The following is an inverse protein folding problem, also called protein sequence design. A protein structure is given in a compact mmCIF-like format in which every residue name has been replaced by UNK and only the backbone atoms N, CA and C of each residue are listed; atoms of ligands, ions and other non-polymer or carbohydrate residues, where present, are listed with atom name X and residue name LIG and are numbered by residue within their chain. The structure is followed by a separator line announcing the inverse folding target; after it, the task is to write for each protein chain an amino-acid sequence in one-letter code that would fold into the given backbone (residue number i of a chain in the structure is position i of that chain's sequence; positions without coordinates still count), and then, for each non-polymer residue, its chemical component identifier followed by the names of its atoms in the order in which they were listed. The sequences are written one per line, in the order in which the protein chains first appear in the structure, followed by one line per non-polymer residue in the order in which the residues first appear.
data_IF_109286760640
#
_entry.id   IF_109286760640
#
_cell.length_a   1.000
_cell.length_b   1.000
_cell.length_c   1.000
_cell.angle_alpha   90.00
_cell.angle_beta   90.00
_cell.angle_gamma   90.00
#
_symmetry.space_group_name_H-M   'P 1'
#
loop_
_entity.id
_entity.type
_entity.pdbx_description
1 polymer ?
#
# COMPACT_ATOMS: atom_id res chain seq x y z
N UNK A 1 6.07 -17.29 -31.93
CA UNK A 1 6.04 -15.96 -32.40
C UNK A 1 5.37 -15.67 -31.35
N UNK A 2 6.27 -15.18 -30.35
CA UNK A 2 6.90 -14.32 -28.86
C UNK A 2 5.98 -12.95 -29.51
N UNK A 3 4.72 -12.49 -28.95
CA UNK A 3 4.26 -10.99 -28.64
C UNK A 3 5.14 -10.78 -27.49
N UNK A 4 5.86 -9.58 -27.92
CA UNK A 4 6.68 -8.88 -27.04
C UNK A 4 5.54 -7.55 -26.40
N UNK A 5 4.86 -7.44 -25.10
CA UNK A 5 4.37 -6.78 -24.88
C UNK A 5 5.27 -5.38 -24.37
N UNK A 6 5.03 -4.53 -25.49
CA UNK A 6 5.26 -3.34 -25.11
C UNK A 6 4.60 -2.54 -24.13
N UNK A 7 5.29 -2.39 -22.93
CA UNK A 7 4.73 -1.20 -22.18
C UNK A 7 4.63 -0.31 -22.06
N UNK A 8 3.09 0.49 -22.70
CA UNK A 8 2.77 1.93 -22.96
C UNK A 8 3.30 2.92 -21.40
N UNK A 9 4.23 2.90 -21.39
CA UNK A 9 4.67 4.10 -20.28
C UNK A 9 4.80 5.33 -21.88
N UNK A 10 3.21 5.68 -21.64
CA UNK A 10 2.71 7.16 -22.27
C UNK A 10 3.37 7.99 -21.00
N UNK A 11 4.46 9.16 -21.47
CA UNK A 11 5.08 9.56 -20.77
C UNK A 11 4.55 10.88 -20.27
N UNK A 12 4.43 10.25 -18.71
CA UNK A 12 3.80 11.43 -17.92
C UNK A 12 5.08 12.15 -16.69
N UNK A 13 5.41 13.27 -17.44
CA UNK A 13 6.43 13.54 -15.96
C UNK A 13 6.11 13.34 -14.84
N UNK A 14 7.20 12.35 -14.25
CA UNK A 14 7.60 11.89 -12.97
C UNK A 14 7.88 12.83 -12.08
N UNK A 15 6.46 13.62 -11.55
CA UNK A 15 7.17 14.94 -10.56
C UNK A 15 7.30 13.67 -9.64
N UNK A 16 8.92 14.75 -8.76
CA UNK A 16 9.58 13.95 -7.66
C UNK A 16 8.51 13.97 -6.10
N UNK A 17 7.31 14.72 -6.77
CA UNK A 17 6.26 14.31 -5.29
C UNK A 17 5.17 13.04 -5.58
N UNK A 18 5.76 12.48 -6.80
CA UNK A 18 4.67 11.36 -7.36
C UNK A 18 4.70 9.86 -6.10
N UNK A 19 6.05 9.46 -5.92
CA UNK A 19 6.49 8.62 -5.08
C UNK A 19 5.93 9.27 -3.43
N UNK A 20 5.99 10.51 -3.30
CA UNK A 20 5.57 11.01 -2.07
C UNK A 20 3.99 10.65 -1.45
N UNK A 21 3.15 11.35 -2.61
CA UNK A 21 1.57 10.81 -3.13
C UNK A 21 1.85 9.35 -2.79
N UNK A 22 2.34 8.62 -3.38
CA UNK A 22 2.17 6.97 -3.48
C UNK A 22 1.85 6.66 -2.41
N UNK A 23 3.38 6.99 -1.55
CA UNK A 23 3.49 6.18 -0.47
C UNK A 23 2.60 6.90 0.99
N UNK A 24 2.06 7.89 0.93
CA UNK A 24 1.18 8.14 1.99
C UNK A 24 -0.27 7.45 1.38
N UNK A 25 -0.60 7.97 0.19
CA UNK A 25 -1.99 7.23 -0.31
C UNK A 25 -2.25 5.52 -0.11
N UNK A 26 -1.22 5.15 -0.76
CA UNK A 26 -1.03 3.50 -1.01
C UNK A 26 -1.44 3.02 -2.59
N UNK A 27 -2.01 3.98 -3.20
CA UNK A 27 -2.28 3.83 -4.75
C UNK A 27 -1.26 4.95 -5.70
N UNK A 28 -1.25 4.17 -6.80
CA UNK A 28 -0.76 4.67 -7.76
C UNK A 28 -1.57 6.45 -8.20
N UNK A 29 -0.44 7.11 -8.91
CA UNK A 29 -1.32 8.60 -8.95
C UNK A 29 -2.30 8.15 -10.23
N UNK A 30 -1.58 7.27 -10.77
CA UNK A 30 -2.79 6.71 -12.21
C UNK A 30 -3.75 6.17 -11.22
N UNK A 31 -3.97 5.29 -10.73
CA UNK A 31 -4.87 4.78 -9.78
C UNK A 31 -5.91 6.39 -9.02
N UNK A 32 -4.77 6.88 -8.46
CA UNK A 32 -5.58 8.43 -7.87
C UNK A 32 -6.61 9.15 -8.50
N UNK A 33 -6.00 9.40 -10.26
CA UNK A 33 -6.97 9.75 -11.40
C UNK A 33 -8.21 9.21 -11.88
N UNK A 34 -7.86 8.13 -11.89
CA UNK A 34 -9.24 7.01 -12.73
C UNK A 34 -9.97 7.24 -11.26
N UNK A 35 -9.92 6.83 -9.93
CA UNK A 35 -10.90 6.82 -8.73
C UNK A 35 -11.55 8.57 -8.57
N UNK A 36 -10.55 9.49 -8.52
CA UNK A 36 -11.06 10.94 -8.54
C UNK A 36 -12.11 11.05 -9.87
N UNK A 37 -11.68 10.58 -11.33
CA UNK A 37 -12.76 10.45 -12.72
C UNK A 37 -14.26 9.64 -12.59
N UNK A 38 -13.97 8.65 -12.00
CA UNK A 38 -15.15 7.91 -11.18
C UNK A 38 -15.99 8.51 -9.89
N UNK A 39 -15.16 9.28 -9.34
CA UNK A 39 -15.35 10.10 -8.15
C UNK A 39 -15.89 9.27 -6.46
N UNK A 40 -14.62 8.54 -6.66
CA UNK A 40 -14.67 7.18 -5.32
C UNK A 40 -13.86 7.80 -4.70
N UNK A 41 -13.38 9.05 -4.62
CA UNK A 41 -11.87 9.18 -3.69
C UNK A 41 -13.24 10.67 -2.36
N UNK A 42 -12.76 10.65 -1.04
CA UNK A 42 -12.95 11.28 -0.56
C UNK A 42 -12.39 12.65 -0.50
N UNK A 43 -12.70 13.34 0.34
CA UNK A 43 -12.90 15.25 -0.10
C UNK A 43 -11.71 15.25 -0.29
N UNK A 44 -10.79 14.77 0.56
CA UNK A 44 -9.31 15.73 0.88
C UNK A 44 -8.23 14.81 -0.18
N UNK A 45 -8.96 13.39 -0.84
CA UNK A 45 -8.11 12.46 -1.89
C UNK A 45 -7.79 13.13 -3.37
N UNK A 46 -9.83 13.45 -3.10
CA UNK A 46 -9.92 14.24 -4.25
C UNK A 46 -9.39 15.87 -4.65
N UNK A 47 -9.30 16.49 -3.43
CA UNK A 47 -8.21 17.84 -3.53
C UNK A 47 -6.89 17.62 -3.81
N UNK A 48 -6.45 16.28 -3.07
CA UNK A 48 -4.83 16.79 -3.54
C UNK A 48 -4.78 16.14 -5.29
N UNK A 49 -5.77 15.31 -5.52
CA UNK A 49 -5.41 14.86 -7.05
C UNK A 49 -5.76 16.20 -7.91
N UNK A 50 -6.73 16.82 -7.74
CA UNK A 50 -7.02 18.06 -8.55
C UNK A 50 -5.58 19.24 -8.30
N UNK A 51 -5.25 19.70 -7.07
CA UNK A 51 -3.80 20.25 -6.94
C UNK A 51 -2.85 19.42 -7.60
N UNK A 52 -2.94 18.37 -7.80
CA UNK A 52 -1.66 17.23 -8.33
C UNK A 52 -1.71 17.91 -9.82
N UNK A 53 -3.35 17.53 -10.68
CA UNK A 53 -3.43 17.57 -11.97
C UNK A 53 -2.92 19.38 -12.27
N UNK A 54 -2.86 20.43 -11.70
CA UNK A 54 -2.41 21.57 -11.67
C UNK A 54 -1.08 21.50 -11.55
N UNK A 55 0.02 20.92 -10.85
CA UNK A 55 1.18 20.74 -10.60
C UNK A 55 1.62 20.22 -11.77
N UNK A 56 1.02 19.10 -12.26
CA UNK A 56 1.56 18.52 -13.57
C UNK A 56 1.63 19.15 -15.00
N UNK A 57 0.50 20.07 -14.93
CA UNK A 57 0.43 21.22 -16.25
C UNK A 57 1.15 22.45 -16.11
N UNK A 58 1.54 22.84 -14.77
CA UNK A 58 2.81 24.02 -14.26
C UNK A 58 3.86 22.93 -14.91
N UNK A 59 3.96 21.98 -14.90
CA UNK A 59 5.45 21.58 -15.10
C UNK A 59 5.36 21.19 -17.05
N UNK A 60 4.18 21.18 -17.38
CA UNK A 60 4.45 20.94 -18.87
C UNK A 60 4.60 22.17 -19.22
N UNK A 61 3.96 23.29 -18.98
CA UNK A 61 4.47 24.85 -19.13
C UNK A 61 5.76 25.43 -18.73
N UNK A 62 6.16 24.95 -17.76
CA UNK A 62 8.15 25.05 -17.89
C UNK A 62 9.09 24.22 -18.65
N UNK A 63 8.72 23.05 -18.97
CA UNK A 63 9.05 22.18 -20.19
C UNK A 63 8.87 23.12 -21.37
N UNK A 64 7.38 23.28 -22.32
CA UNK A 64 7.22 23.89 -23.30
C UNK A 64 8.58 25.22 -23.26
N UNK A 65 8.17 26.40 -22.25
CA UNK A 65 8.79 27.53 -22.29
C UNK A 65 10.42 27.12 -22.32
N UNK A 66 11.14 26.46 -21.62
CA UNK A 66 11.89 26.05 -21.67
C UNK A 66 12.68 25.07 -23.05
N UNK A 67 11.88 24.52 -23.94
CA UNK A 67 12.71 23.55 -25.08
C UNK A 67 11.93 25.13 -25.93
N UNK A 68 11.04 25.85 -25.84
CA UNK A 68 11.02 27.60 -27.06
C UNK A 68 12.39 28.12 -26.59
N UNK A 69 12.48 28.46 -25.29
CA UNK A 69 13.82 29.37 -25.13
C UNK A 69 15.12 28.45 -25.77
N UNK A 70 15.60 27.22 -25.39
CA UNK A 70 16.60 26.59 -26.16
C UNK A 70 16.40 26.49 -27.91
N UNK A 71 14.89 26.63 -28.68
CA UNK A 71 15.29 26.98 -30.02
C UNK A 71 15.38 28.54 -29.71
N UNK A 72 14.72 29.13 -29.57
CA UNK A 72 15.07 30.93 -30.11
C UNK A 72 16.44 30.93 -29.91
N UNK A 73 16.99 30.55 -29.05
CA UNK A 73 18.74 30.02 -29.08
C UNK A 73 19.58 29.68 -29.85
N UNK A 74 19.23 28.69 -31.00
CA UNK A 74 20.06 27.74 -31.54
C UNK A 74 20.77 28.37 -32.63
N UNK A 75 20.16 29.76 -32.94
CA UNK A 75 20.99 30.15 -33.99
C UNK A 75 20.28 30.17 -35.52
N UNK A 76 19.15 29.37 -35.05
CA UNK A 76 17.96 29.13 -36.41
C UNK A 76 17.70 30.66 -37.16
N UNK A 77 17.47 31.51 -36.04
CA UNK A 77 16.98 32.91 -36.26
C UNK A 77 18.32 33.97 -36.75
N UNK A 78 17.79 34.46 -37.58
CA UNK A 78 18.10 35.90 -37.83
C UNK A 78 18.61 36.89 -36.03
N UNK A 79 19.64 37.24 -36.16
CA UNK A 79 19.76 38.64 -35.08
C UNK A 79 19.54 39.56 -35.17
N UNK A 80 18.26 39.96 -34.88
CA UNK A 80 17.65 41.59 -35.16
C UNK A 80 16.60 41.57 -33.80
N UNK A 81 16.26 43.00 -33.41
CA UNK A 81 15.57 43.37 -32.47
C UNK A 81 14.39 42.37 -31.83
N UNK A 82 13.29 42.43 -33.53
CA UNK A 82 12.48 41.22 -32.77
C UNK A 82 12.90 39.66 -31.99
N UNK A 83 14.10 38.92 -32.44
CA UNK A 83 14.11 37.51 -31.81
C UNK A 83 14.93 38.36 -30.10
N UNK A 84 15.36 39.48 -30.13
CA UNK A 84 15.78 39.95 -28.41
C UNK A 84 14.36 39.80 -27.94
N UNK A 85 13.27 40.81 -28.31
CA UNK A 85 12.37 41.11 -27.81
C UNK A 85 11.08 39.64 -27.53
N UNK A 86 11.12 38.67 -28.34
CA UNK A 86 10.46 37.54 -28.32
C UNK A 86 11.50 36.40 -27.29
N UNK A 87 12.79 36.43 -27.31
CA UNK A 87 13.39 35.60 -25.88
C UNK A 87 13.29 36.56 -24.57
N UNK A 88 13.37 37.53 -24.66
CA UNK A 88 12.57 38.24 -23.56
C UNK A 88 11.21 37.94 -23.08
N UNK A 89 10.43 38.03 -23.77
CA UNK A 89 9.23 37.57 -23.31
C UNK A 89 8.79 36.19 -23.54
N UNK A 90 9.82 35.75 -23.82
CA UNK A 90 9.98 33.67 -23.36
C UNK A 90 10.42 33.65 -22.02
N UNK A 91 11.70 34.16 -21.68
CA UNK A 91 12.20 34.45 -20.05
C UNK A 91 11.08 34.55 -19.15
N UNK A 92 10.14 35.88 -19.24
CA UNK A 92 8.97 36.29 -18.72
C UNK A 92 8.15 35.50 -18.37
N UNK A 93 7.51 34.85 -19.56
CA UNK A 93 7.05 33.29 -19.55
C UNK A 93 6.98 32.21 -18.71
N UNK A 94 8.92 32.18 -19.25
CA UNK A 94 9.70 30.90 -18.36
C UNK A 94 9.26 31.10 -16.78
N UNK A 95 9.85 32.57 -16.52
CA UNK A 95 9.42 33.11 -14.89
C UNK A 95 7.71 32.51 -14.01
N UNK A 96 6.96 33.18 -14.60
CA UNK A 96 5.94 32.91 -14.51
C UNK A 96 5.82 31.13 -14.29
N UNK A 97 5.84 30.45 -15.19
CA UNK A 97 5.97 29.27 -15.02
C UNK A 97 6.42 28.51 -14.11
N UNK A 98 7.59 28.57 -13.71
CA UNK A 98 8.39 28.48 -12.54
C UNK A 98 7.59 28.98 -11.24
N UNK A 99 7.12 30.17 -11.19
CA UNK A 99 6.63 30.47 -9.84
C UNK A 99 5.55 29.72 -9.58
N UNK A 100 4.50 29.64 -10.75
CA UNK A 100 3.58 28.31 -10.41
C UNK A 100 3.77 27.34 -10.47
N UNK A 101 4.33 26.81 -10.95
CA UNK A 101 5.02 25.45 -10.25
C UNK A 101 5.00 25.35 -8.78
N UNK A 102 5.75 26.18 -8.64
CA UNK A 102 6.21 26.51 -7.16
C UNK A 102 5.38 26.70 -6.22
N UNK A 103 4.21 27.11 -6.16
CA UNK A 103 3.02 27.05 -5.94
C UNK A 103 2.03 25.81 -5.80
N UNK A 104 2.14 25.31 -6.86
CA UNK A 104 1.55 24.30 -7.03
C UNK A 104 2.00 23.14 -6.57
N UNK A 105 3.09 23.05 -5.78
CA UNK A 105 4.01 22.28 -5.28
C UNK A 105 3.90 22.64 -3.81
N UNK A 106 3.70 23.68 -3.01
CA UNK A 106 3.52 24.56 -1.95
C UNK A 106 2.05 23.83 -1.50
N UNK A 107 1.17 23.62 -2.70
CA UNK A 107 -0.23 24.10 -2.61
C UNK A 107 -0.42 21.80 -2.36
N UNK A 108 -0.12 21.31 -3.44
CA UNK A 108 0.15 19.48 -3.32
C UNK A 108 1.09 19.35 -1.64
N UNK A 109 2.51 19.88 -1.18
CA UNK A 109 2.34 19.84 -0.06
C UNK A 109 1.28 19.86 1.06
N UNK A 110 0.35 20.97 1.09
CA UNK A 110 -0.23 21.83 2.13
C UNK A 110 -1.58 20.44 1.75
N UNK A 111 -1.65 19.71 0.61
CA UNK A 111 -3.12 18.90 0.64
C UNK A 111 -2.72 17.48 0.78
N UNK A 112 -1.54 17.61 1.16
CA UNK A 112 -0.76 16.09 1.51
C UNK A 112 -1.07 16.03 3.09
N UNK A 113 -1.04 16.73 3.76
CA UNK A 113 -0.83 17.27 5.16
C UNK A 113 -2.23 16.33 5.93
N UNK A 114 -3.60 17.15 5.36
CA UNK A 114 -4.62 16.58 6.11
C UNK A 114 -4.50 14.76 5.49
N UNK A 115 -4.53 14.27 4.47
CA UNK A 115 -4.59 12.91 4.01
C UNK A 115 -3.41 12.48 4.98
N UNK A 116 -2.38 12.62 5.18
CA UNK A 116 -1.01 11.97 6.18
C UNK A 116 -1.36 12.42 7.60
N UNK A 117 -2.04 13.57 8.06
CA UNK A 117 -2.96 13.60 9.49
C UNK A 117 -4.33 12.09 9.48
N UNK A 118 -4.95 11.95 8.64
CA UNK A 118 -6.29 11.09 8.38
C UNK A 118 -5.19 9.54 8.12
N UNK A 119 -4.55 9.39 7.54
CA UNK A 119 -3.27 8.02 7.58
C UNK A 119 -2.61 7.96 8.92
N UNK A 120 -2.54 8.56 9.77
CA UNK A 120 -1.68 8.83 11.01
C UNK A 120 -3.15 8.15 12.44
N UNK A 121 -4.75 9.05 12.45
CA UNK A 121 -5.87 8.68 12.80
C UNK A 121 -6.12 7.41 12.50
N UNK A 122 -5.98 6.98 11.43
CA UNK A 122 -5.89 5.78 10.62
C UNK A 122 -4.66 5.07 11.01
N UNK A 123 -3.76 5.76 11.30
CA UNK A 123 -2.21 4.69 11.39
C UNK A 123 -2.17 4.08 12.60
N UNK A 124 -1.58 2.58 12.49
CA UNK A 124 -2.12 1.37 12.94
C UNK A 124 -2.90 0.99 13.67
N UNK A 125 -4.26 1.74 13.64
CA UNK A 125 -5.53 0.97 14.03
C UNK A 125 -5.80 -0.07 13.32
N UNK A 126 -4.90 -0.79 12.53
CA UNK A 126 -4.30 -1.96 12.13
C UNK A 126 -3.65 -2.74 12.80
N UNK A 127 -3.76 -2.07 14.44
CA UNK A 127 -3.45 -2.72 15.68
C UNK A 127 -4.67 -3.26 16.10
N UNK A 128 -5.66 -2.94 15.42
CA UNK A 128 -7.16 -3.55 15.87
C UNK A 128 -6.12 -4.71 15.95
N UNK A 129 -5.99 -5.64 16.95
CA UNK A 129 -5.04 -6.48 17.60
C UNK A 129 -5.41 -7.91 16.25
N UNK A 130 -4.63 -7.68 15.39
CA UNK A 130 -4.87 -8.46 14.00
C UNK A 130 -5.08 -9.96 14.87
N UNK A 131 -6.48 -10.55 14.47
CA UNK A 131 -7.07 -11.37 14.61
C UNK A 131 -6.26 -12.11 14.16
N UNK A 132 -6.33 -13.63 15.42
CA UNK A 132 -5.59 -14.99 14.79
C UNK A 132 -6.39 -14.91 13.47
N UNK A 133 -7.34 -15.21 13.21
CA UNK A 133 -7.83 -15.69 12.16
C UNK A 133 -7.33 -14.72 10.70
N UNK A 134 -6.92 -13.67 10.84
CA UNK A 134 -6.21 -12.53 9.87
C UNK A 134 -4.69 -12.86 10.21
N UNK A 135 -3.96 -12.98 10.70
CA UNK A 135 -3.03 -13.52 10.59
C UNK A 135 -2.49 -14.68 10.16
N UNK A 136 -3.57 -15.99 10.47
CA UNK A 136 -3.47 -16.90 9.82
C UNK A 136 -3.94 -16.74 8.18
N UNK A 137 -4.67 -16.00 7.66
CA UNK A 137 -5.00 -15.56 5.99
C UNK A 137 -3.70 -14.90 5.86
N UNK A 138 -2.78 -14.11 6.56
CA UNK A 138 -2.20 -13.20 5.60
C UNK A 138 -0.48 -14.34 5.42
N UNK A 139 -0.95 -15.48 6.51
CA UNK A 139 0.52 -16.70 6.24
C UNK A 139 0.03 -17.35 5.19
N UNK A 140 -1.16 -17.84 5.58
CA UNK A 140 -2.30 -18.48 4.14
C UNK A 140 -1.77 -18.11 2.79
N UNK A 141 -2.08 -16.59 2.90
CA UNK A 141 -1.70 -15.98 0.90
C UNK A 141 0.01 -15.60 1.34
N UNK A 142 0.71 -15.60 2.11
CA UNK A 142 2.27 -15.79 1.83
C UNK A 142 2.75 -17.12 0.95
N UNK A 143 2.15 -18.17 1.49
CA UNK A 143 2.61 -19.28 0.84
C UNK A 143 1.98 -18.99 -0.71
N UNK A 144 1.41 -18.15 -1.22
CA UNK A 144 0.67 -18.13 -2.40
C UNK A 144 -1.10 -18.40 -2.30
N UNK A 145 -1.85 -17.40 -3.44
CA UNK A 145 -3.55 -17.33 -2.88
C UNK A 145 -3.87 -16.63 -4.54
N UNK A 146 -5.10 -17.33 -4.71
CA UNK A 146 -5.82 -17.04 -5.87
C UNK A 146 -7.24 -16.86 -5.58
N UNK A 147 -7.53 -15.70 -6.05
CA UNK A 147 -9.07 -15.35 -5.80
C UNK A 147 -9.91 -16.05 -6.87
N UNK A 148 -11.27 -16.41 -6.58
CA UNK A 148 -11.93 -17.11 -7.77
C UNK A 148 -12.98 -16.62 -7.25
N UNK A 149 -14.09 -17.09 -8.72
CA UNK A 149 -15.22 -16.82 -8.16
C UNK A 149 -15.99 -18.24 -8.26
N UNK A 150 -17.05 -18.17 -7.39
CA UNK A 150 -17.89 -19.70 -8.00
C UNK A 150 -18.75 -19.32 -8.59
N UNK A 151 -19.01 -19.80 -9.77
CA UNK A 151 -19.53 -19.58 -11.21
C UNK A 151 -21.26 -19.95 -10.83
N UNK A 152 -21.50 -20.71 -9.93
CA UNK A 152 -23.05 -21.04 -9.42
C UNK A 152 -23.64 -19.93 -8.77
N UNK A 153 -22.58 -19.51 -7.62
CA UNK A 153 -23.00 -18.87 -6.78
C UNK A 153 -22.59 -17.21 -6.45
N UNK A 154 -21.93 -16.86 -7.55
CA UNK A 154 -21.54 -15.92 -7.61
C UNK A 154 -20.46 -15.37 -6.61
N UNK A 155 -20.02 -15.95 -5.72
CA UNK A 155 -19.47 -15.65 -4.71
C UNK A 155 -17.30 -15.96 -4.93
N UNK A 156 -17.31 -14.70 -4.28
CA UNK A 156 -16.16 -14.51 -4.50
C UNK A 156 -15.13 -15.08 -3.04
N UNK A 157 -14.31 -16.02 -3.22
CA UNK A 157 -13.37 -16.87 -2.16
C UNK A 157 -11.88 -16.89 -2.46
N UNK A 158 -10.96 -16.43 -1.57
CA UNK A 158 -9.47 -17.07 -2.02
C UNK A 158 -8.96 -18.20 -1.81
N UNK A 159 -8.73 -19.38 -2.46
CA UNK A 159 -7.95 -20.46 -2.13
C UNK A 159 -6.40 -20.07 -2.46
N UNK A 160 -6.00 -20.74 -0.87
CA UNK A 160 -4.63 -20.55 0.00
C UNK A 160 -3.60 -21.66 -1.09
N UNK A 161 -2.49 -22.11 -1.23
CA UNK A 161 -2.03 -23.28 -1.77
C UNK A 161 -1.67 -23.82 -0.96
N UNK A 162 -2.16 -23.89 -0.01
CA UNK A 162 -2.71 -25.25 1.16
C UNK A 162 -3.93 -25.69 0.90
N UNK A 163 -4.95 -25.01 0.49
CA UNK A 163 -6.08 -25.27 -0.16
C UNK A 163 -7.29 -25.03 1.06
N UNK A 164 -7.04 -24.12 1.60
CA UNK A 164 -7.52 -23.76 2.53
C UNK A 164 -8.54 -22.27 2.14
N UNK A 165 -9.37 -21.82 2.09
CA UNK A 165 -10.66 -20.95 1.78
C UNK A 165 -10.93 -19.82 2.26
N UNK A 166 -9.79 -18.88 1.86
CA UNK A 166 -10.36 -17.53 2.80
C UNK A 166 -11.36 -16.49 2.13
N UNK A 167 -12.51 -16.27 3.25
CA UNK A 167 -13.77 -15.72 3.04
C UNK A 167 -13.74 -14.65 2.09
N UNK A 168 -14.35 -13.48 1.55
CA UNK A 168 -13.98 -12.52 0.41
C UNK A 168 -14.07 -11.21 1.56
N UNK A 169 -14.87 -11.13 2.64
CA UNK A 169 -14.73 -10.01 3.53
C UNK A 169 -13.82 -10.35 4.21
N UNK A 170 -13.37 -11.33 4.58
CA UNK A 170 -11.56 -11.18 4.86
C UNK A 170 -10.79 -10.40 4.26
N UNK A 171 -10.34 -11.08 3.01
CA UNK A 171 -9.37 -10.34 1.89
C UNK A 171 -10.22 -9.05 1.82
N UNK A 172 -10.70 -8.40 1.91
CA UNK A 172 -11.54 -7.20 1.68
C UNK A 172 -10.78 -6.13 2.97
N UNK A 173 -11.08 -6.47 4.27
CA UNK A 173 -10.54 -6.05 5.10
C UNK A 173 -8.86 -5.38 5.42
N UNK A 174 -8.24 -6.75 4.62
CA UNK A 174 -6.81 -6.78 4.73
C UNK A 174 -6.55 -6.20 3.31
N UNK A 175 -7.14 -6.12 2.24
CA UNK A 175 -6.55 -5.18 1.39
C UNK A 175 -6.85 -3.40 1.53
N UNK A 176 -8.42 -3.39 2.64
CA UNK A 176 -8.23 -2.03 2.94
C UNK A 176 -7.56 -1.61 3.79
N UNK A 177 -6.82 -2.58 4.64
CA UNK A 177 -5.65 -2.51 5.29
C UNK A 177 -4.46 -2.13 4.95
N UNK A 178 -4.60 -2.32 3.56
CA UNK A 178 -3.07 -2.00 2.67
C UNK A 178 -1.70 -3.11 3.00
N UNK A 179 -2.51 -4.61 3.48
CA UNK A 179 -1.55 -5.77 3.71
C UNK A 179 -1.11 -6.35 2.59
N UNK A 180 -2.63 -6.69 1.35
CA UNK A 180 -2.59 -7.52 0.82
C UNK A 180 -2.54 -7.14 -0.57
N UNK A 181 -2.58 -7.18 -1.97
CA UNK A 181 -2.86 -7.09 -3.33
C UNK A 181 -3.45 -8.00 -4.12
N UNK A 182 -4.19 -7.43 -4.77
CA UNK A 182 -4.41 -8.10 -6.35
C UNK A 182 -4.02 -7.89 -7.18
N UNK A 183 -3.48 -8.95 -8.32
CA UNK A 183 -2.95 -8.72 -9.55
C UNK A 183 -4.42 -8.60 -10.39
N UNK A 184 -4.92 -7.26 -11.00
CA UNK A 184 -6.28 -7.22 -11.74
C UNK A 184 -5.56 -7.62 -13.41
N UNK A 185 -4.20 -7.93 -13.58
CA UNK A 185 -3.77 -8.41 -14.66
C UNK A 185 -4.58 -9.36 -15.34
N UNK A 186 -4.75 -9.90 -14.08
CA UNK A 186 -5.46 -11.53 -14.59
C UNK A 186 -7.15 -12.08 -14.20
N UNK A 187 -7.91 -12.46 -15.07
CA UNK A 187 -9.39 -12.23 -14.71
C UNK A 187 -10.05 -13.22 -13.51
N UNK A 188 -10.80 -12.73 -12.84
CA UNK A 188 -11.54 -13.63 -11.42
C UNK A 188 -11.12 -14.95 -11.64
N UNK A 189 -12.45 -15.47 -12.82
CA UNK A 189 -12.86 -16.86 -12.87
C UNK A 189 -11.42 -17.71 -13.78
N UNK A 190 -10.10 -17.17 -13.79
CA UNK A 190 -9.16 -17.73 -14.26
C UNK A 190 -7.85 -18.10 -12.48
N UNK A 191 -8.28 -17.64 -11.70
CA UNK A 191 -7.90 -17.39 -10.36
C UNK A 191 -6.73 -16.55 -10.52
N UNK A 192 -7.42 -14.97 -9.84
CA UNK A 192 -6.32 -13.73 -9.92
C UNK A 192 -5.61 -13.79 -8.72
N UNK A 193 -4.09 -14.07 -8.81
CA UNK A 193 -3.56 -13.88 -7.85
C UNK A 193 -3.90 -13.07 -6.54
N UNK A 194 -3.25 -13.51 -5.83
CA UNK A 194 -3.31 -12.33 -4.15
C UNK A 194 -1.91 -12.12 -3.91
N UNK A 195 -1.18 -10.98 -3.40
CA UNK A 195 0.07 -11.23 -2.82
C UNK A 195 0.25 -10.16 -2.26
N UNK A 196 1.13 -10.19 -1.10
CA UNK A 196 1.45 -9.67 0.01
C UNK A 196 1.73 -8.23 -0.56
N UNK A 197 1.61 -7.48 0.64
CA UNK A 197 2.66 -5.82 0.59
C UNK A 197 3.71 -5.91 1.26
N UNK A 198 4.49 -4.79 1.06
CA UNK A 198 5.69 -4.79 2.16
C UNK A 198 5.08 -4.49 3.54
N UNK A 199 3.67 -3.88 3.54
CA UNK A 199 3.54 -3.76 4.80
C UNK A 199 2.89 -4.85 5.58
N UNK A 200 2.31 -5.93 4.47
CA UNK A 200 1.78 -7.54 4.96
C UNK A 200 2.92 -8.11 5.68
N UNK A 201 4.23 -8.01 4.43
CA UNK A 201 5.40 -8.53 5.18
C UNK A 201 5.77 -7.91 6.75
N UNK A 202 5.38 -6.51 6.21
CA UNK A 202 6.21 -5.84 8.28
C UNK A 202 5.22 -6.56 9.08
N UNK A 203 3.80 -6.65 8.87
CA UNK A 203 3.18 -7.21 9.68
C UNK A 203 3.14 -8.32 10.73
N UNK A 204 3.55 -9.19 9.50
CA UNK A 204 3.78 -10.60 10.20
C UNK A 204 5.28 -10.67 11.16
N UNK A 205 6.22 -9.83 10.27
CA UNK A 205 7.60 -10.00 11.35
C UNK A 205 7.53 -9.04 12.29
N UNK A 206 6.67 -7.88 12.08
CA UNK A 206 6.44 -7.35 13.35
C UNK A 206 5.73 -8.20 14.97
N UNK A 207 4.98 -8.71 14.48
CA UNK A 207 3.76 -10.01 15.29
C UNK A 207 4.65 -11.15 15.56
N UNK A 208 5.52 -11.42 15.02
CA UNK A 208 6.64 -12.88 15.58
C UNK A 208 7.59 -11.94 16.62
N UNK A 209 7.86 -10.70 16.39
CA UNK A 209 8.73 -10.18 17.63
C UNK A 209 8.01 -9.83 19.32
N UNK A 210 6.77 -9.61 19.13
CA UNK A 210 5.76 -9.90 20.31
C UNK A 210 5.93 -11.02 20.99
N UNK A 211 5.63 -12.39 20.11
CA UNK A 211 5.88 -13.64 20.48
C UNK A 211 7.15 -13.96 20.80
N UNK A 212 7.66 -13.33 22.37
CA UNK A 212 8.30 -14.29 23.19
C UNK A 212 7.61 -15.53 23.57
N UNK A 213 8.71 -16.30 23.00
CA UNK A 213 9.03 -17.73 23.88
C UNK A 213 8.02 -17.86 25.52
N UNK A 214 6.60 -18.15 25.46
CA UNK A 214 6.56 -18.20 27.28
C UNK A 214 7.04 -19.76 27.14
N UNK A 215 7.85 -20.07 28.18
CA UNK A 215 8.37 -21.47 28.11
C UNK A 215 6.60 -22.09 29.05
N UNK A 216 6.91 -23.56 28.75
CA UNK A 216 5.84 -24.12 28.96
C UNK A 216 5.54 -23.82 30.57
N UNK A 217 4.68 -23.46 30.96
CA UNK A 217 4.29 -23.20 32.28
C UNK A 217 4.71 -25.09 32.72
N UNK A 218 5.01 -25.52 34.03
CA UNK A 218 5.14 -26.60 34.63
C UNK A 218 3.32 -26.46 35.14
N UNK A 219 2.88 -27.51 34.81
CA UNK A 219 1.71 -28.12 34.97
C UNK A 219 2.01 -28.54 36.54
N UNK A 220 1.36 -27.44 37.43
CA UNK A 220 1.08 -28.06 39.26
C UNK A 220 -0.42 -28.53 38.91
N UNK A 221 -0.29 -29.97 38.52
CA UNK A 221 -1.64 -30.62 38.78
C UNK A 221 -1.57 -31.37 40.38
N UNK A 222 -2.26 -30.67 40.86
CA UNK A 222 -2.68 -31.27 42.83
C UNK A 222 -3.89 -31.83 41.98
N UNK A 223 -3.72 -33.41 42.88
CA UNK A 223 -4.46 -34.09 42.72
C UNK A 223 -4.76 -34.64 44.86
N UNK A 224 -5.54 -34.81 45.19
CA UNK A 224 -6.40 -35.54 46.35
C UNK A 224 -7.41 -36.32 45.72
N UNK A 225 -7.96 -37.16 47.18
CA UNK A 225 -6.70 -38.01 47.66
C UNK A 225 -7.25 -39.76 47.75
N UNK A 226 -6.73 -40.34 48.69
CA UNK A 226 -7.41 -41.94 49.24
C UNK A 226 -6.85 -41.44 50.42
N UNK A 227 -7.92 -42.17 51.29
CA UNK A 227 -7.74 -41.86 52.90
C UNK A 227 -8.38 -43.54 52.96
N UNK A 228 -7.76 -44.60 53.33
CA UNK A 228 -8.69 -45.37 54.44
C UNK A 228 -7.11 -46.81 54.08
N UNK A 229 -6.55 -46.85 55.38
CA UNK A 229 -6.75 -48.03 56.63
C UNK A 229 -6.78 -49.11 56.03
N UNK A 230 -5.76 -49.92 56.68
CA UNK A 230 -5.48 -49.98 57.93
C UNK A 230 -4.91 -51.28 58.46
N UNK A 231 -4.67 -51.26 59.52
CA UNK A 231 -4.03 -53.27 60.02
C UNK A 231 -2.94 -53.80 60.31
N UNK A 232 -1.65 -53.50 60.89
CA UNK A 232 -1.88 -54.55 61.70
C UNK A 232 -0.85 -55.35 61.27
N UNK A 233 0.64 -55.79 62.27
CA UNK A 233 1.16 -56.97 62.32
C UNK A 233 2.85 -56.48 63.30
N UNK A 234 2.67 -56.41 64.32
CA UNK A 234 3.60 -57.56 65.13
C UNK A 234 4.54 -58.24 64.97
N UNK A 235 5.88 -58.38 65.07
CA UNK A 235 6.19 -58.28 66.75
C UNK A 235 8.24 -58.63 66.60
N UNK A 236 8.89 -57.86 67.71
CA UNK A 236 10.06 -57.82 68.72
C UNK A 236 11.23 -58.24 67.37
N UNK A 237 12.97 -57.73 67.63
CA UNK A 237 13.45 -57.88 68.60
C UNK A 237 14.16 -57.83 68.18
N UNK A 238 15.71 -57.81 68.30
CA UNK A 238 16.61 -57.54 69.31
C UNK A 238 17.57 -56.84 69.63
N UNK A 239 18.35 -55.78 70.99
CA UNK A 239 19.64 -55.20 71.11
C UNK A 239 20.96 -56.19 70.46
N UNK A 240 21.91 -55.80 70.38
CA UNK A 240 22.85 -55.39 71.16
C UNK A 240 24.07 -54.41 70.34
#
# INVERSE_FOLDING_TARGET
MPTTRVPDQTGRALTALDHRIESVTGHSVDQLWEHRDRGLLDAPRARLVDVHRSLVQAETSVTFYRVLLNRLSSGEFLIDKALFARIDRTVGQLKDAVAARGECEREVLAALEPVKAAARTHGPAATQEMTAPDIAALLAIAQGAKLHEHLLTQRLSVVTASGARIAYGQLQRLDEAGLVERDTSHPVHAGQPVTLTDAGRAALSGSRRTSLPIAPAHRAGAWPPALAADARGTTAARRH
#
